data_IF_442101202315
#
_entry.id   IF_442101202315
#
_cell.length_a   1.000
_cell.length_b   1.000
_cell.length_c   1.000
_cell.angle_alpha   90.00
_cell.angle_beta   90.00
_cell.angle_gamma   90.00
#
_symmetry.space_group_name_H-M   'P 1'
#
loop_
_entity.id
_entity.type
_entity.pdbx_description
1 polymer ?
#
# COMPACT_ATOMS: atom_id res chain seq x y z
N UNK A 1 8.96 -7.17 -12.10
CA UNK A 1 8.80 -5.74 -11.95
C UNK A 1 7.61 -5.43 -11.17
N UNK A 2 7.90 -4.51 -10.07
CA UNK A 2 6.66 -4.20 -9.64
C UNK A 2 6.69 -2.51 -9.89
N UNK A 3 5.80 -2.15 -10.01
CA UNK A 3 5.32 -0.28 -10.06
C UNK A 3 3.95 -0.29 -9.06
N UNK A 4 4.09 0.67 -7.94
CA UNK A 4 3.18 1.07 -6.97
C UNK A 4 3.23 2.71 -6.69
N UNK A 5 2.39 3.26 -6.26
CA UNK A 5 2.51 4.43 -5.31
C UNK A 5 2.93 4.09 -3.60
N UNK A 6 2.84 5.19 -2.86
CA UNK A 6 3.19 4.98 -1.59
C UNK A 6 1.01 4.99 -1.24
N UNK A 7 0.49 6.17 -1.43
CA UNK A 7 -0.79 6.66 -1.06
C UNK A 7 -1.39 7.41 -1.84
N UNK A 8 -2.79 7.13 -2.28
CA UNK A 8 -3.21 8.14 -3.09
C UNK A 8 -3.83 9.58 -2.30
N UNK A 9 -3.88 10.74 -2.86
CA UNK A 9 -4.32 11.90 -1.90
C UNK A 9 -5.72 12.15 -2.02
N UNK A 10 -6.47 12.76 -1.09
CA UNK A 10 -7.79 12.83 -1.18
C UNK A 10 -8.13 13.67 -1.94
N UNK A 11 -9.35 12.54 -2.50
CA UNK A 11 -9.81 12.98 -4.15
C UNK A 11 -10.41 14.72 -4.19
N UNK A 12 -10.69 15.48 -2.99
CA UNK A 12 -11.21 16.97 -2.99
C UNK A 12 -10.12 17.78 -2.30
N UNK A 13 -9.63 19.13 -2.46
CA UNK A 13 -9.08 19.78 -1.82
C UNK A 13 -9.75 19.94 -0.42
N UNK A 14 -9.08 19.70 0.84
CA UNK A 14 -9.09 20.29 2.13
C UNK A 14 -8.13 21.48 2.28
N UNK A 15 -9.06 22.25 3.26
CA UNK A 15 -8.16 23.61 4.08
C UNK A 15 -7.60 23.36 5.39
N UNK A 16 -6.55 23.39 5.73
CA UNK A 16 -5.93 23.00 6.62
C UNK A 16 -5.39 24.07 7.67
N UNK A 17 -5.14 24.74 8.88
CA UNK A 17 -4.81 25.35 9.39
C UNK A 17 -2.99 25.46 9.32
N UNK A 18 -1.90 25.71 8.66
CA UNK A 18 -0.57 26.04 9.03
C UNK A 18 -0.58 25.61 10.42
N UNK A 19 0.46 24.85 10.56
CA UNK A 19 1.69 25.11 11.97
C UNK A 19 2.60 25.56 11.94
N UNK A 20 2.72 26.49 10.89
CA UNK A 20 4.07 27.61 10.62
C UNK A 20 5.55 26.71 10.58
N UNK A 21 5.36 25.59 10.24
CA UNK A 21 6.81 24.61 11.07
C UNK A 21 6.92 23.93 9.41
N UNK A 22 8.10 23.63 9.02
CA UNK A 22 8.88 23.47 7.40
C UNK A 22 8.17 24.30 6.64
N UNK A 23 9.06 23.91 5.42
CA UNK A 23 9.61 24.82 3.91
C UNK A 23 7.90 24.90 3.10
N UNK A 24 6.69 24.44 3.59
CA UNK A 24 5.84 24.12 2.96
C UNK A 24 4.86 25.39 3.62
N UNK A 25 4.96 25.72 5.11
CA UNK A 25 4.19 26.71 5.67
C UNK A 25 4.36 27.48 5.70
N UNK A 26 3.00 28.33 5.53
CA UNK A 26 2.37 29.67 6.02
C UNK A 26 2.76 30.12 7.65
N UNK A 27 2.51 31.03 8.14
CA UNK A 27 2.41 31.35 9.45
C UNK A 27 1.20 30.77 10.20
N UNK A 28 1.71 30.56 11.74
CA UNK A 28 0.98 29.83 12.38
C UNK A 28 -0.97 30.07 11.85
N UNK A 29 -1.72 29.56 11.94
CA UNK A 29 -3.20 29.38 11.84
C UNK A 29 -3.79 29.99 10.56
N UNK A 30 -2.45 30.09 9.38
CA UNK A 30 -3.04 30.51 8.20
C UNK A 30 -3.80 29.20 7.76
N UNK A 31 -5.01 29.12 6.81
CA UNK A 31 -5.51 28.12 6.36
C UNK A 31 -5.32 27.85 4.83
N UNK A 32 -4.13 26.41 4.57
CA UNK A 32 -3.77 26.32 3.35
C UNK A 32 -4.28 25.21 2.76
N UNK A 33 -4.90 25.48 1.04
CA UNK A 33 -5.49 24.03 0.64
C UNK A 33 -4.39 23.11 0.34
N UNK A 34 -4.71 22.02 0.01
CA UNK A 34 -3.99 20.92 0.30
C UNK A 34 -4.97 19.79 -0.55
N UNK A 35 -4.28 18.48 -0.49
CA UNK A 35 -4.85 16.85 -0.31
C UNK A 35 -4.26 16.26 0.60
N UNK A 36 -4.55 15.33 1.36
CA UNK A 36 -3.54 14.98 2.56
C UNK A 36 -3.92 13.50 2.27
N UNK A 37 -3.11 12.44 2.70
CA UNK A 37 -2.65 11.08 2.60
C UNK A 37 -4.31 10.29 2.27
N UNK A 38 -4.13 9.83 1.48
CA UNK A 38 -5.74 8.93 1.14
C UNK A 38 -5.19 7.24 1.03
N UNK A 39 -5.45 6.28 2.16
CA UNK A 39 -4.88 4.81 2.24
C UNK A 39 -5.83 4.07 1.87
N UNK A 40 -7.41 4.80 1.21
CA UNK A 40 -8.11 3.85 1.30
C UNK A 40 -8.40 3.11 -0.22
N UNK A 41 -7.41 3.03 -1.13
CA UNK A 41 -7.37 2.48 -2.53
C UNK A 41 -5.86 3.33 -3.13
N UNK A 42 -5.39 2.21 -3.82
CA UNK A 42 -4.11 2.40 -4.70
C UNK A 42 -4.03 1.03 -5.94
N UNK A 43 -2.77 1.60 -6.72
CA UNK A 43 -3.05 0.56 -7.97
C UNK A 43 -1.72 -0.12 -8.02
N UNK A 44 -1.35 -0.69 -8.19
CA UNK A 44 -0.13 -1.89 -8.24
C UNK A 44 -0.07 -2.73 -9.71
N UNK A 45 1.49 -2.14 -10.24
CA UNK A 45 0.98 -3.02 -11.51
C UNK A 45 2.38 -3.90 -11.34
N UNK A 46 2.16 -5.18 -11.99
CA UNK A 46 3.26 -6.64 -11.41
C UNK A 46 3.44 -7.48 -12.63
N UNK A 47 4.68 -7.22 -13.39
CA UNK A 47 4.94 -8.05 -14.19
C UNK A 47 6.13 -8.99 -14.41
N UNK A 48 6.29 -10.20 -14.59
CA UNK A 48 7.68 -10.94 -14.88
C UNK A 48 7.66 -12.24 -14.23
N UNK A 49 8.20 -12.80 -14.11
CA UNK A 49 8.57 -14.62 -13.60
C UNK A 49 7.67 -14.84 -12.85
N UNK A 50 6.94 -15.75 -12.97
CA UNK A 50 5.50 -17.04 -11.46
C UNK A 50 4.42 -15.74 -11.43
N UNK A 51 4.27 -14.84 -12.54
CA UNK A 51 3.22 -14.41 -12.38
C UNK A 51 2.37 -14.04 -13.69
N UNK A 52 1.06 -14.42 -13.70
CA UNK A 52 0.06 -14.60 -14.31
C UNK A 52 -0.30 -13.16 -15.24
N UNK A 53 0.07 -12.95 -16.23
CA UNK A 53 -0.40 -11.87 -17.12
C UNK A 53 -1.72 -11.43 -17.35
N UNK A 54 -1.97 -10.38 -18.08
CA UNK A 54 -2.88 -10.23 -18.81
C UNK A 54 -4.48 -10.11 -18.05
N UNK A 55 -4.37 -9.61 -16.76
CA UNK A 55 -5.31 -9.05 -15.87
C UNK A 55 -5.76 -8.16 -14.74
N UNK A 56 -6.97 -7.53 -14.59
CA UNK A 56 -7.10 -6.90 -13.79
C UNK A 56 -7.94 -7.70 -12.06
N UNK A 57 -7.22 -7.55 -11.41
CA UNK A 57 -7.43 -8.21 -10.04
C UNK A 57 -8.27 -6.92 -9.06
N UNK A 58 -9.53 -6.80 -8.50
CA UNK A 58 -10.05 -5.56 -8.00
C UNK A 58 -10.69 -4.61 -8.96
N UNK A 59 -10.98 -3.58 -8.18
CA UNK A 59 -11.66 -2.32 -9.00
C UNK A 59 -11.75 -1.57 -7.84
N UNK A 60 -12.23 -0.24 -8.05
CA UNK A 60 -12.55 0.92 -7.15
C UNK A 60 -13.82 1.45 -7.47
N UNK A 61 -14.43 2.43 -6.64
CA UNK A 61 -15.96 3.07 -7.16
C UNK A 61 -15.21 4.29 -8.49
N UNK A 62 -16.43 4.72 -9.37
CA UNK A 62 -16.11 5.47 -10.57
C UNK A 62 -15.34 6.40 -10.66
N UNK A 63 -15.10 7.12 -9.01
CA UNK A 63 -14.33 7.80 -8.99
C UNK A 63 -12.78 7.90 -8.10
N UNK A 64 -12.24 6.09 -7.86
CA UNK A 64 -11.02 5.90 -7.41
C UNK A 64 -10.84 5.98 -6.01
N UNK A 65 -12.22 6.27 -5.31
CA UNK A 65 -11.72 6.43 -3.87
C UNK A 65 -11.81 5.28 -3.27
N UNK A 66 -12.61 4.66 -3.35
CA UNK A 66 -12.76 3.48 -2.22
C UNK A 66 -12.54 2.13 -3.47
N UNK A 67 -12.26 1.19 -2.42
CA UNK A 67 -12.28 -0.31 -3.38
C UNK A 67 -13.83 -1.07 -3.23
N UNK A 68 -14.31 -1.67 -3.98
CA UNK A 68 -15.44 -1.96 -4.23
C UNK A 68 -15.32 -3.11 -4.86
N UNK A 69 -14.33 -4.11 -5.42
CA UNK A 69 -14.26 -5.00 -6.36
C UNK A 69 -13.26 -5.47 -5.90
N UNK A 70 -13.32 -6.94 -5.40
CA UNK A 70 -12.12 -7.94 -4.76
C UNK A 70 -10.65 -6.85 -4.28
N UNK A 71 -11.34 -6.60 -3.00
CA UNK A 71 -10.08 -5.90 -2.04
C UNK A 71 -8.64 -6.99 -1.91
N UNK A 72 -7.48 -6.46 -2.42
CA UNK A 72 -6.19 -7.03 -1.85
C UNK A 72 -5.73 -6.16 -0.54
N UNK A 73 -4.99 -6.60 0.40
CA UNK A 73 -4.29 -5.99 1.19
C UNK A 73 -2.70 -5.76 1.11
N UNK A 74 -2.25 -5.02 1.99
CA UNK A 74 -0.67 -4.95 1.61
C UNK A 74 -0.39 -5.80 2.15
N UNK A 75 -0.62 -6.15 3.27
CA UNK A 75 -0.21 -7.71 3.53
C UNK A 75 0.10 -8.46 2.94
N UNK A 76 -1.12 -9.12 1.78
CA UNK A 76 -0.81 -9.90 0.84
C UNK A 76 -0.03 -9.50 -0.45
N UNK A 77 -0.17 -8.38 -0.24
CA UNK A 77 1.07 -7.94 -1.60
C UNK A 77 2.51 -7.99 -0.89
N UNK A 78 2.49 -8.15 0.32
CA UNK A 78 3.77 -8.37 0.94
C UNK A 78 4.45 -10.07 0.71
N UNK A 79 3.31 -10.91 0.90
CA UNK A 79 2.87 -12.11 0.83
C UNK A 79 3.35 -12.73 -0.18
N UNK A 80 3.07 -12.12 -1.02
CA UNK A 80 3.56 -12.33 -3.02
C UNK A 80 4.48 -12.32 -3.30
N UNK A 81 5.55 -11.14 -2.59
CA UNK A 81 6.90 -10.69 -2.82
C UNK A 81 7.66 -12.05 -2.36
N UNK A 82 7.63 -11.73 -1.10
CA UNK A 82 8.28 -13.03 -0.21
C UNK A 82 8.07 -14.29 -1.35
N UNK A 83 6.87 -14.86 -1.19
CA UNK A 83 6.94 -15.91 -1.98
C UNK A 83 7.69 -15.81 -3.51
N UNK A 84 7.40 -14.93 -4.16
CA UNK A 84 8.53 -14.61 -5.67
C UNK A 84 9.95 -14.78 -5.25
N UNK A 85 10.79 -14.24 -3.87
CA UNK A 85 11.72 -14.07 -3.14
C UNK A 85 12.27 -15.68 -3.09
N UNK A 86 11.61 -16.41 -2.46
CA UNK A 86 11.80 -17.74 -2.09
C UNK A 86 11.40 -17.51 -0.20
N UNK A 87 11.02 -16.72 -0.20
CA UNK A 87 11.28 -16.34 1.71
C UNK A 87 9.89 -16.94 2.30
N UNK A 88 9.91 -18.28 3.76
CA UNK A 88 9.26 -17.71 4.18
C UNK A 88 8.69 -17.08 5.22
N UNK A 89 7.66 -15.71 5.49
CA UNK A 89 7.84 -14.94 6.12
C UNK A 89 7.07 -15.32 7.74
N UNK A 90 6.01 -16.37 8.05
CA UNK A 90 5.46 -16.44 9.01
C UNK A 90 6.45 -17.29 10.21
N UNK A 91 7.78 -17.75 9.74
CA UNK A 91 9.11 -18.27 10.90
C UNK A 91 9.76 -16.85 10.94
N UNK A 92 9.73 -15.55 10.56
CA UNK A 92 10.99 -14.83 10.71
C UNK A 92 10.04 -13.81 11.64
N UNK A 93 10.89 -13.30 12.62
CA UNK A 93 10.84 -12.33 13.77
C UNK A 93 11.88 -11.63 13.63
N UNK A 94 11.81 -10.27 13.93
CA UNK A 94 13.14 -9.50 13.97
C UNK A 94 12.82 -8.52 15.76
N UNK A 95 13.66 -8.39 16.51
CA UNK A 95 14.06 -7.70 17.62
C UNK A 95 13.71 -5.79 17.65
N UNK A 96 13.10 -5.52 18.36
CA UNK A 96 13.00 -3.68 18.71
C UNK A 96 14.20 -3.89 19.38
N UNK A 97 14.47 -2.65 19.24
CA UNK A 97 15.51 -2.14 20.66
C UNK A 97 15.27 -2.56 22.17
N UNK A 98 13.93 -2.88 22.41
CA UNK A 98 13.72 -3.43 23.67
C UNK A 98 13.91 -5.31 23.35
N UNK A 99 14.31 -5.82 22.57
CA UNK A 99 14.33 -6.79 22.47
C UNK A 99 12.81 -7.75 22.22
N UNK A 100 11.93 -6.76 22.03
CA UNK A 100 10.55 -7.35 21.67
C UNK A 100 10.81 -8.29 20.05
N UNK A 101 10.17 -9.25 20.23
CA UNK A 101 10.06 -9.92 18.49
C UNK A 101 9.01 -9.43 17.99
N UNK A 102 9.36 -9.16 16.91
CA UNK A 102 7.67 -8.33 16.01
C UNK A 102 8.12 -9.44 14.86
N UNK A 103 7.16 -10.09 14.26
CA UNK A 103 6.64 -11.09 12.89
C UNK A 103 7.47 -9.31 11.79
N UNK A 104 7.89 -9.81 10.75
CA UNK A 104 8.09 -9.20 9.54
C UNK A 104 6.90 -9.37 8.57
N UNK A 105 6.11 -10.32 8.89
CA UNK A 105 4.70 -10.29 8.24
C UNK A 105 3.34 -10.71 9.48
N UNK A 106 2.94 -10.22 10.22
CA UNK A 106 2.27 -10.75 11.03
C UNK A 106 0.81 -11.16 10.59
N UNK A 107 0.39 -11.05 8.89
CA UNK A 107 -0.67 -11.70 8.60
C UNK A 107 -0.58 -11.85 7.26
N UNK A 108 -1.68 -12.35 6.04
CA UNK A 108 -1.80 -12.14 4.77
C UNK A 108 -1.49 -13.43 3.97
N UNK A 109 -1.89 -13.47 2.89
CA UNK A 109 -1.57 -14.77 1.87
C UNK A 109 -1.17 -13.96 0.31
N UNK A 110 -0.12 -14.82 -0.14
CA UNK A 110 -0.32 -14.31 -1.62
C UNK A 110 -1.31 -14.21 -2.59
N UNK A 111 -1.06 -13.55 -3.62
CA UNK A 111 -2.22 -13.35 -4.34
C UNK A 111 -2.50 -14.00 -5.52
N UNK A 112 -3.48 -15.22 -4.94
CA UNK A 112 -3.81 -16.48 -5.86
C UNK A 112 -3.71 -16.28 -7.18
N UNK A 113 -4.53 -14.64 -8.32
CA UNK A 113 -4.62 -14.92 -8.94
C UNK A 113 -3.44 -14.36 -10.26
N UNK A 114 -2.30 -13.53 -8.97
CA UNK A 114 -1.16 -13.49 -9.76
C UNK A 114 -0.33 -14.68 -10.04
N UNK A 115 -0.42 -15.53 -9.29
CA UNK A 115 0.11 -17.04 -9.00
C UNK A 115 0.00 -18.22 -10.47
N UNK A 116 1.40 -17.95 -10.95
CA UNK A 116 0.63 -19.32 -12.17
C UNK A 116 0.95 -20.26 -11.41
N UNK A 117 -0.41 -21.33 -11.74
CA UNK A 117 -0.24 -22.63 -11.36
C UNK A 117 1.07 -23.09 -12.59
N UNK A 118 2.07 -23.73 -12.19
CA UNK A 118 3.03 -24.77 -13.00
C UNK A 118 2.08 -26.01 -13.44
#
# INVERSE_FOLDING_TARGET
VVVTGEFGRTPKINYAASTGEGIASMPTGTMQPGRDHWPNATSLLIAGGGTQPGQVIGGTDRRGEEVIDRRVGVQDFLATMYRHLGIDPHGIQLQDFTGRPIPVLPEGEPIRELLRVG
#
